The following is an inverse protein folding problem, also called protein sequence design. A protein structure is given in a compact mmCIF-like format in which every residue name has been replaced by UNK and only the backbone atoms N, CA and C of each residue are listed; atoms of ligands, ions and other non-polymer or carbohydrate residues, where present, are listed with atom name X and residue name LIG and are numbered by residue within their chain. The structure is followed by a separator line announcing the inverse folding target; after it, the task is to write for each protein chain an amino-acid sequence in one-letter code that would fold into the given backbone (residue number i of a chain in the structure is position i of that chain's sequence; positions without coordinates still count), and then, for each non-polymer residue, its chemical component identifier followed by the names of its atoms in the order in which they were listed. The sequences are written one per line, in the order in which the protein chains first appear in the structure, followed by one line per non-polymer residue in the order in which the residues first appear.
data_IF_619890246574
#
_entry.id   IF_619890246574
#
_cell.length_a   1.000
_cell.length_b   1.000
_cell.length_c   1.000
_cell.angle_alpha   90.00
_cell.angle_beta   90.00
_cell.angle_gamma   90.00
#
_symmetry.space_group_name_H-M   'P 1'
#
loop_
_entity.id
_entity.type
_entity.pdbx_description
1 polymer ?
#
# COMPACT_ATOMS: atom_id res chain seq x y z
N UNK A 1 -5.27 11.55 -9.78
CA UNK A 1 -4.99 11.95 -8.31
C UNK A 1 -3.88 10.80 -7.84
N UNK A 2 -4.09 9.27 -7.93
CA UNK A 2 -3.58 8.11 -7.16
C UNK A 2 -4.73 8.65 -5.89
N UNK A 3 -6.37 8.77 -5.99
CA UNK A 3 -6.91 8.75 -4.72
C UNK A 3 -8.06 7.77 -4.90
N UNK A 4 -8.49 6.98 -4.01
CA UNK A 4 -9.68 6.30 -4.28
C UNK A 4 -11.02 6.68 -3.28
N UNK A 5 -11.80 6.53 -3.87
CA UNK A 5 -13.29 6.56 -3.17
C UNK A 5 -14.09 5.64 -3.44
N UNK A 6 -15.64 5.97 -2.55
CA UNK A 6 -17.10 5.45 -3.28
C UNK A 6 -17.53 6.06 -1.80
N UNK A 7 -18.59 6.20 -2.54
CA UNK A 7 -20.28 7.44 -1.90
C UNK A 7 -21.11 6.00 -2.00
N UNK A 8 -22.13 6.77 -0.74
CA UNK A 8 -23.26 5.21 -0.50
C UNK A 8 -23.87 6.49 -0.09
N UNK A 9 -25.66 6.11 -0.21
CA UNK A 9 -26.52 6.40 0.85
C UNK A 9 -27.35 5.61 1.90
N UNK A 10 -27.35 5.95 2.86
CA UNK A 10 -27.63 5.33 4.19
C UNK A 10 -28.69 6.22 4.74
N UNK A 11 -30.03 5.58 4.43
CA UNK A 11 -31.47 6.46 5.21
C UNK A 11 -31.48 7.96 3.84
N UNK A 12 -31.41 9.21 4.75
CA UNK A 12 -31.32 10.50 3.92
C UNK A 12 -30.13 11.31 3.46
N UNK A 13 -28.55 10.38 4.22
CA UNK A 13 -27.39 10.61 4.64
C UNK A 13 -26.67 10.57 3.30
N UNK A 14 -25.65 11.16 2.62
CA UNK A 14 -24.98 10.77 1.52
C UNK A 14 -23.71 10.79 2.27
N UNK A 15 -22.73 9.45 1.99
CA UNK A 15 -21.96 9.23 3.10
C UNK A 15 -20.27 8.99 1.89
N UNK A 16 -19.67 9.17 2.35
CA UNK A 16 -18.12 8.99 1.17
C UNK A 16 -17.01 8.83 2.23
N UNK A 17 -16.20 7.72 1.31
CA UNK A 17 -14.64 7.29 1.83
C UNK A 17 -13.71 7.49 0.70
N UNK A 18 -12.83 8.41 1.37
CA UNK A 18 -11.73 8.46 0.39
C UNK A 18 -10.37 8.15 0.90
N UNK A 19 -9.72 7.98 0.01
CA UNK A 19 -8.57 7.73 0.68
C UNK A 19 -7.16 7.88 -0.32
N UNK A 20 -6.12 8.46 0.03
CA UNK A 20 -4.82 7.96 -0.66
C UNK A 20 -3.30 7.65 0.39
N UNK A 21 -2.78 7.53 -0.52
CA UNK A 21 -0.95 7.66 0.34
C UNK A 21 -0.35 8.65 -0.24
N UNK A 22 0.15 9.17 0.83
CA UNK A 22 0.66 10.41 0.79
C UNK A 22 2.08 10.24 0.37
N UNK A 23 2.68 10.72 -1.28
CA UNK A 23 4.11 10.96 -1.45
C UNK A 23 4.98 11.75 -1.01
N UNK A 24 4.57 12.72 -0.22
CA UNK A 24 5.73 13.63 0.26
C UNK A 24 6.18 13.24 2.12
N UNK A 25 4.94 12.49 2.63
CA UNK A 25 4.52 12.66 3.89
C UNK A 25 4.54 11.37 4.31
N UNK A 26 4.79 10.15 3.87
CA UNK A 26 4.70 8.49 3.74
C UNK A 26 3.53 8.32 4.62
N UNK A 27 2.05 8.51 4.30
CA UNK A 27 1.35 8.11 5.76
C UNK A 27 0.18 8.09 4.50
N UNK A 28 -0.86 6.99 4.82
CA UNK A 28 -2.23 6.63 4.39
C UNK A 28 -3.13 7.86 4.96
N UNK A 29 -3.30 9.11 4.38
CA UNK A 29 -4.89 9.70 4.74
C UNK A 29 -6.60 9.63 4.36
N UNK A 30 -6.80 8.90 4.81
CA UNK A 30 -8.60 8.37 4.87
C UNK A 30 -9.30 9.69 5.38
N UNK A 31 -10.01 9.85 4.81
CA UNK A 31 -11.62 10.94 4.84
C UNK A 31 -13.06 9.81 4.80
N UNK A 32 -13.51 10.04 5.70
CA UNK A 32 -14.91 9.53 5.91
C UNK A 32 -15.91 10.78 6.56
N UNK A 33 -17.00 10.83 5.31
CA UNK A 33 -17.97 12.28 5.82
C UNK A 33 -19.69 11.62 5.79
N UNK A 34 -20.23 12.40 6.39
CA UNK A 34 -21.49 12.37 5.89
C UNK A 34 -22.22 13.50 5.85
N UNK A 35 -23.58 13.82 4.90
CA UNK A 35 -24.16 15.16 5.25
C UNK A 35 -24.79 15.41 6.29
N UNK A 36 -25.11 14.63 7.63
CA UNK A 36 -25.69 14.54 8.47
C UNK A 36 -24.62 14.24 9.66
N UNK A 37 -24.66 14.70 10.71
CA UNK A 37 -23.94 14.41 11.90
C UNK A 37 -24.43 13.07 12.85
N UNK A 38 -24.49 12.16 11.89
CA UNK A 38 -24.94 10.60 12.15
C UNK A 38 -23.70 9.11 11.47
N UNK A 39 -22.63 9.59 11.86
CA UNK A 39 -21.65 8.66 11.58
C UNK A 39 -21.56 8.03 12.85
N UNK A 40 -21.41 6.95 12.96
CA UNK A 40 -21.57 5.89 14.20
C UNK A 40 -20.77 4.70 13.46
N UNK A 41 -19.35 4.84 14.06
CA UNK A 41 -18.10 3.94 13.78
C UNK A 41 -17.48 3.47 15.00
N UNK A 42 -16.85 2.20 14.50
CA UNK A 42 -15.69 1.56 15.46
C UNK A 42 -14.59 1.65 14.70
N UNK A 43 -13.36 1.95 15.46
CA UNK A 43 -12.34 1.98 15.13
C UNK A 43 -11.36 0.72 15.54
N UNK A 44 -10.91 -0.29 15.08
CA UNK A 44 -9.76 -0.80 15.48
C UNK A 44 -8.91 -1.00 14.73
N UNK A 45 -7.87 -2.17 15.12
CA UNK A 45 -6.48 -2.56 14.45
C UNK A 45 -6.48 -4.07 14.63
N UNK A 46 -6.40 -4.82 13.21
CA UNK A 46 -6.32 -6.34 13.57
C UNK A 46 -5.88 -6.99 12.37
N UNK A 47 -5.19 -8.21 12.69
CA UNK A 47 -4.40 -8.96 11.54
C UNK A 47 -5.85 -9.37 10.33
N UNK A 48 -5.69 -9.57 9.29
CA UNK A 48 -6.64 -9.88 8.57
C UNK A 48 -6.83 -10.94 8.20
N UNK A 49 -7.86 -12.01 8.55
CA UNK A 49 -7.64 -13.63 8.65
C UNK A 49 -8.33 -14.53 7.18
N UNK A 50 -7.71 -14.60 6.06
CA UNK A 50 -8.08 -15.26 4.93
C UNK A 50 -8.63 -16.27 5.91
N UNK A 51 -10.13 -16.36 5.21
CA UNK A 51 -10.96 -17.61 5.54
C UNK A 51 -10.85 -18.38 5.36
N UNK A 52 -10.37 -18.63 3.62
CA UNK A 52 -10.51 -19.09 2.68
C UNK A 52 -9.09 -20.46 2.48
N UNK A 53 -8.16 -20.86 3.59
CA UNK A 53 -7.43 -21.78 3.68
C UNK A 53 -6.95 -21.46 5.24
N UNK A 54 -7.03 -23.36 5.51
CA UNK A 54 -6.93 -23.50 6.82
C UNK A 54 -5.10 -23.49 7.15
N UNK A 55 -4.66 -23.15 6.07
CA UNK A 55 -2.62 -23.03 5.99
C UNK A 55 -2.80 -22.04 6.47
N UNK A 56 -3.58 -20.68 6.99
CA UNK A 56 -3.06 -19.24 6.85
C UNK A 56 -3.23 -19.54 8.59
N UNK A 57 -4.38 -20.01 9.51
CA UNK A 57 -4.06 -19.60 11.00
C UNK A 57 -2.68 -20.65 10.90
N UNK A 58 -2.19 -22.14 10.60
CA UNK A 58 -0.83 -22.35 10.85
C UNK A 58 0.11 -21.38 10.78
N UNK A 59 0.08 -20.49 9.77
CA UNK A 59 1.29 -19.58 9.19
C UNK A 59 1.13 -18.13 9.82
N UNK A 60 0.28 -18.09 10.43
CA UNK A 60 -0.10 -16.83 11.42
C UNK A 60 -0.39 -16.67 12.59
N UNK A 61 -0.06 -17.96 12.95
CA UNK A 61 0.30 -18.53 14.34
C UNK A 61 0.55 -17.88 15.23
N UNK A 62 1.89 -17.66 15.33
CA UNK A 62 3.04 -16.92 16.03
C UNK A 62 2.39 -15.22 15.81
N UNK A 63 1.96 -14.43 15.17
CA UNK A 63 1.46 -13.40 14.65
C UNK A 63 0.12 -13.55 15.49
N UNK A 64 -0.66 -14.32 15.53
CA UNK A 64 -1.54 -14.30 16.57
C UNK A 64 -1.59 -14.51 17.65
N UNK A 65 -0.02 -15.24 18.61
CA UNK A 65 0.00 -15.34 19.98
C UNK A 65 1.05 -13.72 20.23
N UNK A 66 1.45 -13.05 19.18
CA UNK A 66 2.08 -12.03 19.97
C UNK A 66 1.32 -10.39 19.32
N UNK A 67 0.54 -10.26 18.75
CA UNK A 67 0.01 -9.33 18.19
C UNK A 67 -0.66 -8.77 19.49
N UNK A 68 -0.10 -7.40 19.95
CA UNK A 68 -1.30 -6.50 20.72
C UNK A 68 -1.78 -5.14 19.82
N UNK A 69 -2.38 -5.10 20.31
CA UNK A 69 -3.79 -3.99 20.12
C UNK A 69 -3.65 -2.63 21.49
N UNK A 70 -3.17 -1.65 21.39
CA UNK A 70 -3.29 -0.22 22.17
C UNK A 70 -4.23 0.87 22.05
N UNK A 71 -4.98 1.62 22.41
CA UNK A 71 -5.35 2.46 22.15
C UNK A 71 -5.42 3.80 23.95
N UNK A 72 -4.65 4.98 23.05
CA UNK A 72 -4.27 6.16 24.20
C UNK A 72 -4.38 6.70 23.08
N UNK A 73 -4.77 8.19 23.68
CA UNK A 73 -6.06 9.45 23.12
C UNK A 73 -6.28 9.07 21.73
N UNK A 74 -5.91 9.97 21.24
CA UNK A 74 -6.67 9.47 19.18
C UNK A 74 -6.20 8.54 18.81
N UNK A 75 -5.28 7.37 19.37
CA UNK A 75 -4.21 6.93 18.31
C UNK A 75 -4.33 5.54 18.46
N UNK A 76 -4.46 4.92 17.95
CA UNK A 76 -4.34 3.49 17.74
C UNK A 76 -3.05 2.62 17.81
N UNK A 77 -2.41 1.65 18.56
CA UNK A 77 -1.17 1.29 17.98
C UNK A 77 -1.25 -0.67 17.73
N UNK A 78 -1.05 -0.80 16.77
CA UNK A 78 -1.13 -2.46 16.56
C UNK A 78 0.53 -2.80 16.47
N UNK A 79 0.97 -4.05 16.83
CA UNK A 79 2.22 -4.67 16.77
C UNK A 79 2.21 -6.04 16.85
N UNK A 80 2.78 -6.91 16.10
CA UNK A 80 3.12 -8.21 15.86
C UNK A 80 5.01 -8.39 16.10
N UNK A 81 5.24 -9.59 16.01
CA UNK A 81 6.10 -10.08 15.64
C UNK A 81 6.64 -11.14 14.34
N UNK A 82 7.37 -10.41 13.97
CA UNK A 82 7.70 -11.45 12.60
C UNK A 82 8.16 -13.18 12.88
N UNK A 83 8.48 -13.98 12.38
CA UNK A 83 9.19 -15.10 12.49
C UNK A 83 10.86 -14.77 12.97
N UNK A 84 11.16 -14.20 11.99
CA UNK A 84 12.99 -13.55 12.62
C UNK A 84 12.64 -12.74 13.73
N UNK A 85 12.18 -12.98 14.51
CA UNK A 85 11.85 -11.64 15.57
C UNK A 85 11.59 -10.33 15.88
N UNK A 86 11.71 -9.57 14.85
CA UNK A 86 11.23 -8.28 14.53
C UNK A 86 10.17 -7.81 14.59
N UNK A 87 9.90 -6.94 14.90
CA UNK A 87 8.72 -6.08 15.26
C UNK A 87 8.42 -5.39 14.11
N UNK A 88 6.54 -5.76 13.58
CA UNK A 88 5.90 -4.72 12.85
C UNK A 88 4.86 -4.37 12.91
N UNK A 89 4.21 -3.36 12.40
CA UNK A 89 2.73 -2.81 13.01
C UNK A 89 2.63 -1.38 12.43
N UNK A 90 1.64 -0.76 12.87
CA UNK A 90 0.75 0.19 12.48
C UNK A 90 0.65 0.86 13.81
N UNK A 91 0.52 2.58 13.31
CA UNK A 91 0.41 3.29 14.20
C UNK A 91 -0.74 4.43 13.22
N UNK A 92 -2.42 4.35 13.97
CA UNK A 92 -3.20 5.19 13.10
C UNK A 92 -3.74 6.31 14.55
N UNK A 93 -4.05 7.73 13.86
CA UNK A 93 -4.58 8.95 14.27
C UNK A 93 -5.95 8.85 13.66
N UNK A 94 -6.49 9.05 14.58
CA UNK A 94 -8.74 9.31 14.50
C UNK A 94 -8.31 10.71 14.77
N UNK A 95 -8.87 11.54 13.72
CA UNK A 95 -9.27 13.06 13.96
C UNK A 95 -10.38 13.31 13.54
N UNK A 96 -11.59 13.06 14.24
CA UNK A 96 -12.67 13.43 14.22
C UNK A 96 -13.01 15.55 13.70
N UNK A 97 -13.98 15.79 13.02
CA UNK A 97 -14.06 17.33 13.16
C UNK A 97 -15.04 17.46 14.28
N UNK A 98 -15.64 16.77 14.57
CA UNK A 98 -16.99 17.14 15.61
C UNK A 98 -17.47 15.27 16.13
N UNK A 99 -18.81 15.67 16.75
CA UNK A 99 -18.83 14.63 17.76
C UNK A 99 -18.52 14.20 19.20
N UNK A 100 -18.64 12.73 19.31
CA UNK A 100 -18.34 12.29 20.56
C UNK A 100 -16.87 11.08 20.52
N UNK A 101 -16.58 10.48 20.46
CA UNK A 101 -15.44 9.51 20.59
C UNK A 101 -15.00 9.31 22.23
N UNK A 102 -15.26 7.63 22.12
CA UNK A 102 -14.77 7.31 23.55
C UNK A 102 -13.94 6.07 23.23
N UNK A 103 -12.90 5.51 24.23
CA UNK A 103 -12.06 4.29 24.67
C UNK A 103 -12.96 3.45 24.53
N UNK A 104 -13.12 1.97 24.29
CA UNK A 104 -13.70 1.45 24.17
C UNK A 104 -13.14 -0.66 24.15
N UNK A 105 -12.46 -0.79 25.06
CA UNK A 105 -11.58 -1.96 24.81
C UNK A 105 -10.63 -2.38 23.57
N UNK A 106 -9.63 -1.50 23.71
CA UNK A 106 -8.95 -1.51 22.20
C UNK A 106 -8.95 -0.81 21.63
N UNK A 107 -10.43 -0.36 20.89
CA UNK A 107 -10.97 0.57 20.26
C UNK A 107 -11.40 1.93 20.47
N UNK A 108 -11.45 2.98 19.41
CA UNK A 108 -11.66 4.25 19.16
C UNK A 108 -13.32 3.99 18.94
N UNK A 109 -14.53 4.68 19.54
CA UNK A 109 -15.95 4.80 19.08
C UNK A 109 -16.30 5.62 18.89
N UNK A 110 -16.87 6.41 17.86
CA UNK A 110 -16.79 7.81 17.05
C UNK A 110 -18.68 7.56 16.84
N UNK A 111 -19.34 8.52 17.35
CA UNK A 111 -20.48 8.97 17.77
C UNK A 111 -21.11 10.31 17.12
N UNK A 112 -22.02 10.68 16.29
CA UNK A 112 -22.56 12.06 16.68
C UNK A 112 -21.48 12.88 15.41
N UNK A 113 -21.15 12.51 14.39
CA UNK A 113 -20.04 13.00 13.73
C UNK A 113 -20.57 12.91 12.06
N UNK A 114 -20.15 14.17 11.94
CA UNK A 114 -20.17 14.58 10.07
C UNK A 114 -18.94 14.15 9.26
N UNK A 115 -17.44 14.19 10.22
CA UNK A 115 -16.26 13.92 9.40
C UNK A 115 -15.75 13.61 10.13
N UNK A 116 -14.83 12.50 9.72
CA UNK A 116 -13.27 12.27 11.00
C UNK A 116 -12.41 11.60 9.35
N UNK A 117 -11.06 12.25 9.67
CA UNK A 117 -9.26 11.94 9.06
C UNK A 117 -9.03 11.40 10.02
N UNK A 118 -8.20 9.95 9.12
CA UNK A 118 -7.74 9.52 10.06
C UNK A 118 -6.32 9.08 8.48
N UNK A 119 -5.13 9.02 9.51
CA UNK A 119 -3.92 9.27 9.70
C UNK A 119 -2.98 7.48 9.75
N UNK A 120 -2.54 7.03 8.86
CA UNK A 120 -1.71 5.76 9.77
C UNK A 120 -0.39 5.24 8.93
N UNK A 121 0.67 5.47 9.83
CA UNK A 121 1.86 4.82 9.74
C UNK A 121 2.10 3.60 9.54
N UNK A 122 2.42 2.81 8.81
CA UNK A 122 2.81 1.32 9.20
C UNK A 122 4.60 1.54 9.43
N UNK A 123 4.95 0.72 10.20
CA UNK A 123 6.37 0.11 10.41
C UNK A 123 6.76 -1.40 10.50
N UNK A 124 8.41 -1.48 9.90
CA UNK A 124 8.65 -2.93 9.66
C UNK A 124 9.78 -3.30 10.04
N UNK A 125 10.37 -4.54 10.56
CA UNK A 125 12.10 -4.81 10.76
C UNK A 125 12.43 -3.91 11.92
N UNK A 126 11.55 -3.62 12.88
CA UNK A 126 12.23 -2.84 14.09
C UNK A 126 12.13 -4.19 15.57
N UNK A 127 13.59 -3.85 16.14
CA UNK A 127 13.58 -4.41 17.15
C UNK A 127 12.86 -4.68 18.28
N UNK A 128 12.74 -5.55 18.74
CA UNK A 128 11.36 -5.53 19.80
C UNK A 128 11.84 -4.15 21.42
N UNK A 129 13.19 -3.89 21.14
CA UNK A 129 13.46 -3.06 22.62
C UNK A 129 13.56 -1.67 22.04
N UNK A 130 12.70 -1.32 20.44
CA UNK A 130 12.78 0.14 20.20
C UNK A 130 11.17 -0.01 20.35
N UNK A 131 10.29 -0.53 20.39
CA UNK A 131 9.04 -0.97 19.84
C UNK A 131 8.61 0.44 20.55
N UNK A 132 8.54 0.86 21.65
CA UNK A 132 8.15 2.33 22.50
C UNK A 132 8.37 3.67 21.66
N UNK A 133 9.85 3.47 21.44
CA UNK A 133 10.78 4.76 21.07
C UNK A 133 10.16 4.69 19.14
N UNK A 134 9.84 3.70 18.67
CA UNK A 134 9.31 3.62 17.18
C UNK A 134 7.79 4.13 17.37
N UNK A 135 6.78 3.70 18.49
CA UNK A 135 5.60 3.97 18.27
C UNK A 135 5.49 5.46 18.87
N UNK A 136 6.28 5.97 19.90
CA UNK A 136 6.51 7.33 20.14
C UNK A 136 6.52 8.46 18.95
N UNK A 137 7.66 8.17 18.44
CA UNK A 137 8.14 8.89 17.06
C UNK A 137 7.01 9.50 15.75
N UNK A 138 6.42 7.49 15.56
CA UNK A 138 5.37 7.95 14.41
C UNK A 138 4.01 8.62 15.12
N UNK A 139 3.70 9.01 16.49
CA UNK A 139 2.45 9.43 17.10
C UNK A 139 2.98 10.68 16.81
N UNK A 140 4.08 10.88 16.89
CA UNK A 140 4.64 12.53 17.23
C UNK A 140 4.89 13.16 16.07
N UNK A 141 5.05 12.24 14.67
CA UNK A 141 4.96 12.74 13.09
C UNK A 141 3.68 12.67 12.56
N UNK A 142 2.40 11.92 13.66
CA UNK A 142 0.92 11.77 12.74
C UNK A 142 0.54 13.27 13.22
N UNK A 143 0.98 13.33 14.65
CA UNK A 143 0.49 14.97 14.99
C UNK A 143 1.06 15.99 14.57
N UNK A 144 2.10 16.04 13.65
CA UNK A 144 2.51 17.22 13.16
C UNK A 144 1.53 17.24 11.95
N UNK A 145 0.63 16.33 11.72
CA UNK A 145 -0.05 16.52 10.20
C UNK A 145 -1.16 17.54 10.46
N UNK A 146 -1.13 18.21 9.81
CA UNK A 146 -2.69 19.66 9.92
C UNK A 146 -3.78 18.72 9.08
N UNK A 147 -4.89 18.49 10.22
CA UNK A 147 -5.74 17.70 9.63
C UNK A 147 -6.63 18.14 8.59
N UNK A 148 -6.39 18.50 7.10
CA UNK A 148 -6.34 19.27 5.89
C UNK A 148 -6.39 18.30 4.81
N UNK A 149 -7.50 17.51 4.89
CA UNK A 149 -7.26 16.57 3.48
C UNK A 149 -7.38 17.30 1.99
N UNK A 150 -7.68 18.07 1.77
CA UNK A 150 -7.84 18.89 0.33
C UNK A 150 -6.39 19.52 0.35
N UNK A 151 -5.58 20.10 1.12
CA UNK A 151 -4.29 20.72 1.22
C UNK A 151 -3.76 18.93 0.58
N UNK A 152 -3.80 18.04 1.90
CA UNK A 152 -2.61 16.99 1.88
C UNK A 152 -2.84 16.30 0.27
N UNK A 153 -3.80 16.35 -0.24
CA UNK A 153 -4.23 15.24 -1.59
C UNK A 153 -3.57 16.22 -2.79
N UNK A 154 -3.97 17.79 -2.55
CA UNK A 154 -3.45 18.52 -3.54
C UNK A 154 -1.72 18.13 -3.60
N UNK A 155 -0.87 18.21 -2.29
CA UNK A 155 0.24 18.26 -2.39
C UNK A 155 0.69 16.97 -2.79
N UNK A 156 -0.01 15.75 -2.70
CA UNK A 156 -0.07 14.11 -3.17
C UNK A 156 -0.05 14.47 -4.44
N UNK A 157 -0.77 14.68 -5.25
CA UNK A 157 -1.34 14.70 -6.64
C UNK A 157 -0.60 15.47 -7.59
N UNK A 158 0.06 16.53 -7.14
CA UNK A 158 1.21 17.82 -7.91
C UNK A 158 1.89 16.56 -8.03
N UNK A 159 2.80 15.51 -6.63
CA UNK A 159 3.76 14.89 -7.51
C UNK A 159 3.56 13.63 -7.89
N UNK A 160 2.02 13.50 -7.83
CA UNK A 160 2.12 11.99 -8.24
C UNK A 160 1.21 12.11 -10.38
N UNK A 161 1.20 13.69 -10.06
CA UNK A 161 0.46 13.52 -11.53
C UNK A 161 1.85 14.29 -12.41
N UNK A 162 2.99 14.54 -11.45
CA UNK A 162 4.44 14.90 -12.89
C UNK A 162 4.81 13.65 -13.17
N UNK A 163 4.14 12.30 -12.93
CA UNK A 163 5.03 11.13 -13.44
C UNK A 163 3.69 10.63 -14.13
N UNK A 164 2.07 10.11 -13.45
CA UNK A 164 1.07 9.88 -14.53
C UNK A 164 1.34 10.24 -15.78
N UNK A 165 1.21 11.27 -15.82
CA UNK A 165 1.22 12.82 -17.05
C UNK A 165 2.21 12.98 -17.77
N UNK A 166 3.48 12.13 -17.82
CA UNK A 166 4.66 12.53 -18.03
C UNK A 166 4.54 11.47 -19.56
N UNK A 167 3.31 10.90 -20.15
CA UNK A 167 2.96 10.04 -21.22
C UNK A 167 1.96 9.59 -21.46
N UNK A 168 1.49 9.78 -22.65
CA UNK A 168 -0.21 9.46 -22.44
C UNK A 168 -0.38 8.02 -23.74
N UNK A 169 -1.20 7.13 -23.60
CA UNK A 169 -1.33 6.45 -24.81
C UNK A 169 -2.68 6.52 -25.03
N UNK A 170 -3.32 6.73 -26.27
CA UNK A 170 -4.23 7.36 -26.78
C UNK A 170 -4.51 5.92 -28.20
N UNK A 171 -5.86 5.14 -28.02
CA UNK A 171 -6.31 4.91 -30.04
C UNK A 171 -7.22 5.83 -30.26
N UNK A 172 -7.41 6.60 -29.90
CA UNK A 172 -8.54 8.28 -30.31
C UNK A 172 -9.75 7.44 -30.35
N UNK A 173 -9.85 6.94 -29.43
CA UNK A 173 -11.48 6.39 -28.75
C UNK A 173 -12.26 7.70 -28.65
N UNK A 174 -13.87 7.82 -29.45
CA UNK A 174 -14.40 9.03 -29.44
C UNK A 174 -16.09 8.17 -29.15
N UNK A 175 -16.15 7.34 -28.78
CA UNK A 175 -17.50 6.81 -28.16
C UNK A 175 -17.70 7.56 -26.32
N UNK A 176 -19.50 7.18 -26.42
CA UNK A 176 -19.17 7.33 -24.59
C UNK A 176 -18.36 6.05 -23.59
N UNK A 177 -18.41 6.96 -23.02
CA UNK A 177 -17.78 5.65 -22.01
C UNK A 177 -18.38 4.72 -21.04
N UNK A 178 -18.04 3.57 -21.43
CA UNK A 178 -18.60 2.54 -20.90
C UNK A 178 -17.95 2.20 -19.45
N UNK A 179 -18.95 1.53 -18.21
CA UNK A 179 -18.25 1.18 -17.59
C UNK A 179 -17.52 -0.07 -17.25
N UNK A 180 -16.60 -0.14 -16.29
CA UNK A 180 -15.30 -1.49 -16.01
C UNK A 180 -16.19 -2.84 -16.67
N UNK A 181 -17.51 -3.31 -16.43
CA UNK A 181 -18.11 -4.59 -16.31
C UNK A 181 -18.36 -4.43 -17.48
N UNK A 182 -18.67 -2.94 -18.19
CA UNK A 182 -19.39 -2.98 -19.87
C UNK A 182 -18.29 -3.66 -20.60
N UNK A 183 -16.93 -2.95 -20.56
CA UNK A 183 -16.13 -3.16 -21.31
C UNK A 183 -15.25 -4.60 -21.05
N UNK A 184 -15.20 -4.86 -19.99
CA UNK A 184 -14.91 -6.76 -19.76
C UNK A 184 -15.91 -8.13 -20.66
N UNK A 185 -17.47 -7.74 -20.74
CA UNK A 185 -18.33 -8.31 -20.51
C UNK A 185 -18.64 -8.69 -22.53
N UNK A 186 -17.68 -7.20 -22.81
CA UNK A 186 -17.84 -6.87 -24.46
C UNK A 186 -16.42 -7.99 -25.02
N UNK A 187 -15.19 -7.53 -24.10
CA UNK A 187 -13.83 -8.09 -24.19
C UNK A 187 -14.24 -9.91 -24.58
N UNK A 188 -14.79 -10.45 -22.97
CA UNK A 188 -15.41 -12.22 -23.11
C UNK A 188 -16.15 -12.21 -24.45
N UNK A 189 -16.61 -11.14 -25.08
CA UNK A 189 -17.89 -11.77 -26.43
C UNK A 189 -17.33 -11.75 -27.37
N UNK A 190 -15.72 -11.61 -27.35
CA UNK A 190 -14.66 -11.76 -28.82
C UNK A 190 -14.29 -10.36 -29.32
N UNK A 191 -15.12 -8.95 -28.77
CA UNK A 191 -14.79 -7.79 -29.01
C UNK A 191 -13.79 -7.39 -27.96
N UNK A 192 -13.26 -6.42 -29.41
CA UNK A 192 -11.81 -5.19 -28.62
C UNK A 192 -12.07 -3.83 -28.86
N UNK A 193 -12.51 -3.60 -27.42
CA UNK A 193 -13.10 -2.17 -27.00
C UNK A 193 -11.75 -1.55 -26.88
N UNK A 194 -11.56 -0.44 -28.08
CA UNK A 194 -10.09 0.52 -27.89
C UNK A 194 -9.96 0.99 -26.07
N UNK A 195 -11.42 1.26 -25.53
CA UNK A 195 -11.60 2.12 -24.48
C UNK A 195 -10.59 1.22 -23.23
N UNK A 196 -11.14 -0.09 -23.59
CA UNK A 196 -10.28 -1.12 -22.37
C UNK A 196 -8.86 -1.06 -22.44
N UNK A 197 -8.16 -1.29 -23.87
CA UNK A 197 -6.92 -0.89 -23.32
C UNK A 197 -6.42 0.03 -23.26
N UNK A 198 -6.87 1.11 -23.37
CA UNK A 198 -6.59 2.60 -22.86
C UNK A 198 -6.93 2.46 -20.91
N UNK A 199 -7.15 2.10 -21.20
CA UNK A 199 -7.76 1.94 -19.27
C UNK A 199 -6.60 1.09 -18.71
N UNK A 200 -6.57 0.06 -19.36
CA UNK A 200 -5.54 -1.00 -19.09
C UNK A 200 -3.80 -0.81 -18.71
N UNK A 201 -3.94 0.31 -19.66
CA UNK A 201 -2.72 0.82 -20.03
C UNK A 201 -2.12 1.89 -19.09
N UNK A 202 -3.17 3.03 -18.94
CA UNK A 202 -3.69 3.91 -17.90
C UNK A 202 -3.26 3.12 -16.38
N UNK A 203 -4.02 2.17 -16.53
CA UNK A 203 -4.11 1.54 -14.81
C UNK A 203 -2.67 0.54 -13.98
N UNK A 204 -2.18 0.16 -15.60
CA UNK A 204 -0.91 -0.65 -15.13
C UNK A 204 0.34 0.62 -14.81
N UNK A 205 -0.21 1.73 -15.43
CA UNK A 205 0.80 2.87 -15.44
C UNK A 205 0.68 3.75 -13.77
N UNK A 206 -0.24 3.58 -13.08
CA UNK A 206 -0.42 3.58 -11.81
C UNK A 206 0.21 2.54 -11.05
N UNK A 207 -0.62 1.27 -11.59
CA UNK A 207 0.06 0.52 -10.30
C UNK A 207 1.50 0.81 -10.24
N UNK A 208 2.45 1.00 -11.65
CA UNK A 208 3.58 0.83 -11.44
C UNK A 208 3.75 2.09 -10.75
N UNK A 209 3.40 3.48 -10.86
CA UNK A 209 4.29 4.83 -10.23
C UNK A 209 4.31 4.33 -8.64
N UNK A 210 2.87 4.09 -8.49
CA UNK A 210 2.36 3.72 -6.75
C UNK A 210 3.16 2.47 -6.34
N UNK A 211 3.09 1.92 -6.94
CA UNK A 211 4.29 0.54 -6.45
C UNK A 211 5.88 0.70 -6.27
N UNK A 212 6.32 1.86 -6.89
CA UNK A 212 7.83 1.89 -6.94
C UNK A 212 8.43 3.33 -6.62
N UNK A 213 9.48 3.38 -6.13
CA UNK A 213 10.43 4.47 -5.17
C UNK A 213 11.57 4.54 -5.80
N UNK A 214 12.70 5.62 -5.74
CA UNK A 214 13.89 5.29 -6.16
C UNK A 214 14.68 5.18 -5.20
N UNK A 215 14.19 4.72 -4.05
CA UNK A 215 14.59 3.96 -2.87
C UNK A 215 15.08 2.50 -3.18
N UNK A 216 15.91 1.40 -2.61
CA UNK A 216 16.00 0.28 -2.86
C UNK A 216 15.47 -0.94 -2.29
N UNK A 217 14.25 -0.70 -2.88
CA UNK A 217 12.84 -1.34 -3.10
C UNK A 217 12.38 -1.72 -4.29
N UNK A 218 12.69 -2.73 -5.01
CA UNK A 218 11.88 -3.01 -6.30
C UNK A 218 10.52 -3.36 -5.85
N UNK A 219 9.70 -3.30 -7.50
CA UNK A 219 8.49 -3.47 -7.37
C UNK A 219 8.16 -5.10 -7.32
N UNK A 220 7.45 -5.50 -5.93
CA UNK A 220 7.49 -7.23 -5.95
C UNK A 220 6.33 -7.80 -6.95
N UNK A 221 6.36 -9.10 -7.12
CA UNK A 221 5.37 -9.76 -7.77
C UNK A 221 3.95 -9.14 -8.01
N UNK A 222 3.07 -8.98 -6.37
CA UNK A 222 1.79 -8.71 -6.13
C UNK A 222 1.97 -7.02 -5.96
N UNK A 223 3.01 -6.15 -6.30
CA UNK A 223 3.27 -4.72 -5.77
C UNK A 223 2.82 -4.89 -4.47
N UNK A 224 2.21 -3.69 -3.70
CA UNK A 224 1.65 -3.36 -2.78
C UNK A 224 0.27 -3.74 -2.48
N UNK A 225 -0.80 -4.71 -3.34
CA UNK A 225 -1.86 -4.96 -3.28
C UNK A 225 -1.69 -6.58 -2.94
N UNK A 226 -1.36 -7.11 -1.75
CA UNK A 226 -1.24 -7.91 -1.10
C UNK A 226 -1.70 -7.63 0.48
N UNK A 227 -2.78 -8.58 0.79
CA UNK A 227 -3.48 -8.81 1.82
C UNK A 227 -3.12 -9.62 2.80
N UNK A 228 -2.16 -10.90 2.70
CA UNK A 228 -2.04 -11.80 3.53
C UNK A 228 -0.75 -11.50 4.00
N UNK A 229 -0.97 -11.79 5.43
CA UNK A 229 0.75 -11.98 6.05
C UNK A 229 1.80 -12.95 5.46
N UNK A 230 1.54 -14.28 4.48
CA UNK A 230 2.21 -15.11 3.67
C UNK A 230 1.52 -15.92 2.51
N UNK A 231 1.90 -14.65 1.79
CA UNK A 231 1.36 -14.71 0.56
C UNK A 231 2.52 -15.40 -0.51
N UNK A 232 2.09 -16.18 -1.15
CA UNK A 232 2.25 -17.54 -2.10
C UNK A 232 3.19 -15.75 -3.39
N UNK A 233 4.50 -16.48 -3.49
CA UNK A 233 5.11 -15.42 -4.63
C UNK A 233 5.23 -14.29 -3.70
N UNK A 234 5.81 -13.90 -2.55
CA UNK A 234 5.85 -12.54 -1.51
C UNK A 234 7.28 -12.01 -1.76
N UNK A 235 7.94 -12.87 -3.12
CA UNK A 235 9.32 -11.99 -2.95
C UNK A 235 9.63 -11.97 -4.65
N UNK A 236 10.80 -11.48 -5.04
CA UNK A 236 11.14 -10.56 -5.86
C UNK A 236 11.71 -11.49 -6.50
N UNK A 237 11.06 -11.84 -8.02
CA UNK A 237 11.70 -12.79 -9.22
C UNK A 237 12.07 -12.17 -10.20
N UNK A 238 14.08 -12.04 -9.70
CA UNK A 238 14.45 -11.91 -10.92
C UNK A 238 14.94 -12.02 -11.84
N UNK A 239 14.02 -13.31 -12.23
CA UNK A 239 14.81 -14.02 -13.52
C UNK A 239 13.53 -13.67 -15.04
N UNK A 240 12.38 -12.88 -14.27
CA UNK A 240 11.41 -12.51 -15.62
C UNK A 240 10.11 -11.71 -15.00
N UNK A 241 9.34 -12.11 -14.02
CA UNK A 241 8.42 -10.97 -13.62
C UNK A 241 9.06 -9.68 -13.05
N UNK A 242 10.33 -9.57 -12.69
CA UNK A 242 10.89 -8.45 -12.28
C UNK A 242 11.47 -7.27 -13.49
N UNK A 243 11.91 -8.42 -14.48
CA UNK A 243 12.16 -7.66 -15.62
C UNK A 243 10.80 -7.34 -16.48
N UNK A 244 10.10 -7.86 -16.52
CA UNK A 244 8.66 -7.75 -17.25
C UNK A 244 8.13 -6.09 -16.62
N UNK A 245 8.32 -6.36 -15.44
CA UNK A 245 7.06 -4.84 -14.73
C UNK A 245 8.21 -3.91 -15.13
N UNK A 246 9.08 -4.03 -15.22
CA UNK A 246 9.85 -2.60 -15.32
C UNK A 246 10.50 -2.56 -17.10
N UNK A 247 10.19 -3.12 -17.76
CA UNK A 247 10.52 -3.07 -19.20
C UNK A 247 9.57 -1.46 -20.21
N UNK A 248 8.35 -1.38 -19.47
CA UNK A 248 7.35 -0.30 -20.01
C UNK A 248 7.95 1.15 -19.73
N UNK A 249 8.56 0.51 -18.16
CA UNK A 249 9.16 2.31 -18.11
C UNK A 249 9.97 2.91 -18.95
N UNK A 250 10.78 2.65 -19.77
CA UNK A 250 12.01 3.11 -20.73
C UNK A 250 10.33 3.98 -21.71
N UNK A 251 9.59 3.19 -22.32
CA UNK A 251 8.97 3.86 -23.39
C UNK A 251 7.82 4.34 -22.38
N UNK A 252 7.60 4.64 -21.47
CA UNK A 252 6.09 5.40 -20.77
C UNK A 252 7.24 6.42 -19.84
N UNK A 253 8.24 6.79 -19.99
CA UNK A 253 8.90 8.09 -19.67
C UNK A 253 9.06 8.13 -17.73
N UNK A 254 9.29 6.85 -17.08
CA UNK A 254 9.60 6.25 -15.71
C UNK A 254 10.74 5.95 -15.82
N UNK A 255 11.62 6.28 -16.46
CA UNK A 255 13.09 5.21 -16.73
C UNK A 255 13.50 5.81 -15.27
N UNK A 256 13.02 7.21 -14.25
CA UNK A 256 13.59 7.76 -12.82
C UNK A 256 13.75 6.37 -11.73
N UNK A 257 12.70 5.48 -12.16
CA UNK A 257 12.20 4.20 -11.19
C UNK A 257 12.76 3.47 -11.23
N UNK A 258 13.65 3.17 -11.99
CA UNK A 258 14.33 2.03 -12.28
C UNK A 258 15.79 2.51 -11.52
N UNK A 259 16.15 3.50 -10.78
CA UNK A 259 17.30 4.03 -10.08
C UNK A 259 16.59 3.14 -8.93
N UNK A 260 15.85 2.42 -8.10
CA UNK A 260 15.32 2.16 -7.10
C UNK A 260 15.58 0.44 -7.23
N UNK A 261 15.37 -0.41 -8.32
CA UNK A 261 15.99 -1.35 -8.64
C UNK A 261 17.36 -1.67 -8.96
N UNK A 262 17.67 -1.02 -9.57
CA UNK A 262 19.49 -0.75 -9.89
C UNK A 262 20.35 -0.89 -8.48
N UNK A 263 19.73 -0.04 -7.51
CA UNK A 263 19.80 -0.14 -6.68
C UNK A 263 19.85 -0.95 -5.22
N UNK A 264 18.90 -1.70 -5.38
CA UNK A 264 18.53 -3.09 -4.76
C UNK A 264 19.83 -4.20 -5.51
N UNK A 265 19.66 -4.23 -6.83
CA UNK A 265 20.60 -5.28 -7.15
C UNK A 265 22.28 -5.07 -6.81
N UNK A 266 22.91 -3.82 -6.66
CA UNK A 266 23.71 -3.48 -6.96
C UNK A 266 24.26 -3.79 -5.19
N UNK A 267 23.73 -3.25 -4.12
CA UNK A 267 23.88 -3.59 -2.67
C UNK A 267 23.72 -5.18 -2.40
N UNK A 268 23.73 -5.72 -3.23
CA UNK A 268 23.44 -7.20 -3.18
C UNK A 268 24.51 -7.87 -4.52
N UNK A 269 25.52 -7.18 -4.81
CA UNK A 269 26.70 -7.93 -5.43
C UNK A 269 27.68 -8.33 -5.04
N UNK A 270 28.15 -8.23 -3.83
CA UNK A 270 28.42 -9.23 -2.52
C UNK A 270 28.16 -10.44 -2.16
N UNK A 271 26.92 -10.85 -1.72
CA UNK A 271 25.86 -11.86 -1.94
C UNK A 271 26.11 -12.67 -3.23
N UNK A 272 25.79 -11.91 -4.28
CA UNK A 272 25.90 -13.14 -5.72
C UNK A 272 27.06 -13.68 -6.08
N UNK A 273 28.39 -12.19 -5.65
CA UNK A 273 30.14 -13.10 -5.57
C UNK A 273 29.98 -14.42 -4.87
N UNK A 274 29.26 -13.94 -3.54
CA UNK A 274 29.44 -15.46 -2.72
C UNK A 274 28.78 -16.58 -3.30
N UNK A 275 27.62 -16.71 -3.48
CA UNK A 275 26.76 -17.82 -4.15
C UNK A 275 27.49 -18.09 -5.92
N UNK A 276 28.18 -17.61 -6.21
CA UNK A 276 29.19 -17.76 -7.42
C UNK A 276 30.53 -18.73 -6.61
N UNK A 277 30.94 -18.43 -5.92
CA UNK A 277 32.16 -19.00 -5.19
C UNK A 277 31.85 -20.05 -4.41
N UNK A 278 30.86 -20.11 -3.41
CA UNK A 278 30.13 -21.38 -3.28
C UNK A 278 29.15 -22.34 -3.29
N UNK A 279 28.74 -21.88 -4.72
CA UNK A 279 28.02 -23.30 -5.75
C UNK A 279 28.74 -23.54 -6.91
N UNK A 280 29.62 -22.64 -7.02
CA UNK A 280 29.77 -23.18 -8.48
C UNK A 280 31.73 -23.53 -8.51
N UNK A 281 32.29 -22.87 -7.48
CA UNK A 281 33.76 -22.47 -7.23
C UNK A 281 34.42 -21.35 -7.73
N UNK A 282 33.49 -21.09 -8.52
CA UNK A 282 34.09 -19.85 -9.78
C UNK A 282 34.17 -17.89 -9.13
N UNK A 283 34.85 -17.27 -9.93
CA UNK A 283 34.29 -16.21 -9.65
C UNK A 283 33.38 -15.51 -10.55
N UNK A 284 32.38 -14.39 -10.46
CA UNK A 284 31.78 -14.09 -11.11
C UNK A 284 30.33 -13.54 -10.09
N UNK A 285 29.53 -13.44 -10.68
CA UNK A 285 27.94 -13.30 -10.19
C UNK A 285 26.94 -14.04 -10.17
N UNK A 286 26.48 -14.81 -9.19
CA UNK A 286 25.44 -16.14 -9.49
C UNK A 286 23.85 -15.14 -8.61
N UNK A 287 23.58 -14.34 -9.01
CA UNK A 287 21.93 -14.01 -8.68
C UNK A 287 20.95 -15.38 -9.12
N UNK A 288 20.24 -15.81 -8.26
CA UNK A 288 18.94 -16.49 -7.93
C UNK A 288 17.66 -16.12 -8.51
N UNK A 289 16.78 -16.83 -9.18
CA UNK A 289 15.33 -16.47 -9.10
C UNK A 289 14.66 -15.43 -8.08
N UNK A 290 14.24 -16.32 -6.67
CA UNK A 290 14.54 -15.31 -6.03
C UNK A 290 15.38 -14.44 -5.40
N UNK A 291 15.11 -13.57 -5.45
CA UNK A 291 16.29 -12.62 -4.70
C UNK A 291 15.64 -11.61 -3.26
N UNK A 292 14.80 -11.99 -2.50
CA UNK A 292 14.27 -11.56 -1.42
C UNK A 292 15.46 -10.82 -0.32
N UNK A 293 15.78 -10.31 0.30
CA UNK A 293 16.96 -9.40 1.44
C UNK A 293 16.97 -11.09 2.30
N UNK A 294 18.01 -10.68 2.60
CA UNK A 294 18.50 -12.11 3.84
C UNK A 294 18.21 -13.48 2.86
N UNK A 295 17.80 -13.95 1.90
CA UNK A 295 17.55 -15.49 1.16
C UNK A 295 17.67 -15.19 -0.15
N UNK A 296 19.05 -14.83 -0.29
CA UNK A 296 19.58 -14.99 -1.75
C UNK A 296 21.11 -16.09 -1.54
#
# INVERSE_FOLDING_TARGET
TGEVGCEWRDGESLRTSYLFVSRKRDVIVKRITSTSPDLEMTFGMDIHYNTTRDSAEKYAKHVLETKECSVRDSFINYTALNDDGTLYGTVAQICPADGIWEENHGKIKLSQCSEVLIFIKPFIKVCKEQKNTVLAKLQEELSEITADYDSLLKEHARLHKKWYNSADFSLNYRGKYHSNEQLLAEAYSGKQPPELIEKLWKYGRYLFISGTSDKDNPFPLYGLWAGDYRLMWSHNMANENTEMIYWHSYVGNLLPFQKGLYKYYNNRIPEYRDNAKKLFGMNGIYMTAGTTPGVC
#
